data_IF_562836346480
#
_entry.id   IF_562836346480
#
_cell.length_a   1.000
_cell.length_b   1.000
_cell.length_c   1.000
_cell.angle_alpha   90.00
_cell.angle_beta   90.00
_cell.angle_gamma   90.00
#
_symmetry.space_group_name_H-M   'P 1'
#
loop_
_entity.id
_entity.type
_entity.pdbx_description
1 polymer ?
#
# COMPACT_ATOMS: atom_id res chain seq x y z
N UNK A 1 -18.34 2.18 40.06
CA UNK A 1 -16.96 1.57 40.06
C UNK A 1 -16.82 1.46 38.66
N UNK A 2 -15.25 2.20 38.50
CA UNK A 2 -14.69 2.10 37.33
C UNK A 2 -14.06 1.02 37.25
N UNK A 3 -13.88 0.06 36.70
CA UNK A 3 -13.10 -1.43 35.78
C UNK A 3 -12.08 -0.40 35.80
N UNK A 4 -10.62 -0.60 35.77
CA UNK A 4 -9.42 -0.64 35.83
C UNK A 4 -9.16 -1.90 34.36
N UNK A 5 -8.41 -1.00 33.21
CA UNK A 5 -7.70 -2.28 32.39
C UNK A 5 -5.95 -2.21 32.39
N UNK A 6 -5.70 -3.43 32.23
CA UNK A 6 -3.98 -3.70 31.71
C UNK A 6 -3.89 -3.26 30.10
N UNK A 7 -2.59 -3.06 29.70
CA UNK A 7 -2.19 -2.94 28.17
C UNK A 7 -2.95 -4.38 27.64
N UNK A 8 -2.92 -5.18 28.62
CA UNK A 8 -3.17 -6.29 27.33
C UNK A 8 -4.89 -6.28 27.53
N UNK A 9 -5.57 -5.49 28.04
CA UNK A 9 -6.76 -5.03 27.66
C UNK A 9 -7.71 -6.50 29.02
N UNK A 10 -6.94 -6.79 29.73
CA UNK A 10 -7.65 -7.55 31.00
C UNK A 10 -8.19 -6.67 32.48
N UNK A 11 -9.27 -7.10 32.79
CA UNK A 11 -10.20 -5.96 33.56
C UNK A 11 -9.71 -6.37 34.83
N UNK A 12 -9.59 -5.66 35.91
CA UNK A 12 -9.09 -5.38 37.04
C UNK A 12 -10.16 -4.91 37.90
N UNK A 13 -9.70 -4.87 38.74
CA UNK A 13 -10.42 -4.42 40.41
C UNK A 13 -10.02 -2.83 40.45
N UNK A 14 -11.01 -1.81 40.66
CA UNK A 14 -10.42 -0.57 41.01
C UNK A 14 -9.54 -0.50 42.22
N UNK A 15 -8.09 0.63 41.62
CA UNK A 15 -7.25 0.35 42.52
C UNK A 15 -6.03 -0.38 42.71
N UNK A 16 -6.52 -1.87 41.39
CA UNK A 16 -5.69 -2.54 41.40
C UNK A 16 -3.57 -1.87 40.79
N UNK A 17 -2.96 -2.33 41.42
CA UNK A 17 -1.45 -1.99 41.00
C UNK A 17 -0.90 -3.08 40.03
N UNK A 18 -1.60 -3.96 39.90
CA UNK A 18 -0.80 -5.31 39.07
C UNK A 18 -1.65 -5.82 38.39
N UNK A 19 -2.00 -6.08 36.93
CA UNK A 19 -2.81 -6.98 36.23
C UNK A 19 -3.34 -8.36 37.24
N UNK A 20 -4.26 -9.05 37.50
CA UNK A 20 -4.63 -10.21 38.31
C UNK A 20 -3.98 -11.19 37.17
N UNK A 21 -4.03 -11.01 35.60
CA UNK A 21 -3.94 -12.19 34.62
C UNK A 21 -2.85 -11.94 34.01
N UNK A 22 -2.11 -11.41 33.97
CA UNK A 22 -0.82 -11.10 33.13
C UNK A 22 0.24 -10.60 34.49
N UNK A 23 0.09 -9.83 35.50
CA UNK A 23 1.05 -9.55 36.37
C UNK A 23 2.03 -7.91 36.04
N UNK A 24 1.54 -7.13 34.63
CA UNK A 24 1.86 -6.13 34.28
C UNK A 24 0.81 -5.00 35.88
N UNK A 25 2.32 -3.97 35.77
CA UNK A 25 2.03 -2.85 36.52
C UNK A 25 0.84 -2.35 35.90
N UNK A 26 -0.19 -1.95 36.76
CA UNK A 26 -1.33 -1.43 36.35
C UNK A 26 -1.07 0.10 36.86
N UNK A 27 0.18 1.02 36.16
CA UNK A 27 -0.09 2.28 36.53
C UNK A 27 -1.50 3.45 36.76
N UNK A 28 -1.79 3.99 38.19
CA UNK A 28 -2.88 4.82 37.89
C UNK A 28 -2.72 5.73 37.43
N UNK A 29 -3.60 5.79 35.65
CA UNK A 29 -3.67 6.69 35.12
C UNK A 29 -4.48 7.88 35.15
N UNK A 30 -4.50 8.20 36.53
CA UNK A 30 -5.28 9.33 36.66
C UNK A 30 -4.47 10.78 36.20
N UNK A 31 -4.08 10.50 34.92
CA UNK A 31 -3.77 11.52 34.62
C UNK A 31 -3.97 12.32 32.80
N UNK A 32 -4.97 13.08 32.67
CA UNK A 32 -5.36 13.15 31.51
C UNK A 32 -4.84 13.81 30.41
N UNK A 33 -4.17 13.06 29.86
CA UNK A 33 -3.28 13.36 28.92
C UNK A 33 -3.02 12.22 27.73
N UNK A 34 -3.95 11.31 27.40
CA UNK A 34 -4.23 10.12 26.87
C UNK A 34 -5.62 9.44 26.57
N UNK A 35 -6.56 10.43 26.71
CA UNK A 35 -7.79 10.46 26.03
C UNK A 35 -7.61 10.50 24.58
N UNK A 36 -7.91 8.97 23.72
CA UNK A 36 -8.24 9.21 22.42
C UNK A 36 -9.78 9.92 22.39
N UNK A 37 -9.88 10.46 20.98
CA UNK A 37 -10.71 11.30 20.63
C UNK A 37 -12.43 10.45 21.16
N UNK A 38 -13.42 10.86 21.45
CA UNK A 38 -14.19 9.86 22.26
C UNK A 38 -15.35 10.02 20.97
N UNK A 39 -16.45 8.58 20.89
CA UNK A 39 -17.28 8.72 20.16
C UNK A 39 -18.56 10.38 20.69
N UNK A 40 -19.13 10.73 19.48
CA UNK A 40 -19.62 12.03 19.46
C UNK A 40 -18.97 13.25 19.75
N UNK A 41 -17.77 13.14 19.59
CA UNK A 41 -17.05 14.00 19.38
C UNK A 41 -16.70 14.66 17.96
N UNK A 42 -16.78 16.16 17.35
CA UNK A 42 -16.81 16.88 16.47
C UNK A 42 -15.77 17.22 15.85
N UNK A 43 -14.93 16.73 14.77
CA UNK A 43 -13.82 17.23 14.35
C UNK A 43 -13.70 18.30 13.25
N UNK A 44 -12.99 19.41 13.67
CA UNK A 44 -13.39 20.10 12.20
C UNK A 44 -14.60 20.92 11.66
N UNK A 45 -15.34 20.80 12.85
CA UNK A 45 -16.82 21.44 12.17
C UNK A 45 -17.61 20.33 11.31
N UNK A 46 -16.71 19.01 11.23
CA UNK A 46 -17.26 17.79 10.31
C UNK A 46 -17.33 16.68 10.11
N UNK A 47 -16.62 16.18 11.16
CA UNK A 47 -16.14 14.78 11.54
C UNK A 47 -16.65 14.83 12.69
N UNK A 48 -18.07 13.74 12.49
CA UNK A 48 -18.50 13.38 14.10
C UNK A 48 -17.82 11.80 13.88
N UNK A 49 -17.23 11.71 15.43
CA UNK A 49 -16.65 10.52 15.61
C UNK A 49 -17.69 9.23 15.70
N UNK A 50 -17.83 8.20 15.17
CA UNK A 50 -18.32 7.02 15.79
C UNK A 50 -18.03 6.12 16.75
N UNK A 51 -16.51 5.52 16.38
CA UNK A 51 -15.57 4.85 17.41
C UNK A 51 -14.20 4.74 16.82
N UNK A 52 -13.15 4.47 17.63
CA UNK A 52 -12.03 3.92 17.38
C UNK A 52 -12.04 2.62 16.45
N UNK A 53 -11.26 2.46 15.68
CA UNK A 53 -11.48 1.37 14.87
C UNK A 53 -10.21 0.14 14.68
N UNK A 54 -8.90 1.30 15.26
CA UNK A 54 -7.53 0.71 15.31
C UNK A 54 -6.77 1.60 15.84
N UNK A 55 -5.64 1.29 16.59
CA UNK A 55 -4.38 1.62 16.83
C UNK A 55 -3.33 1.07 16.68
N UNK A 56 -2.39 1.79 16.45
CA UNK A 56 -0.69 1.31 16.24
C UNK A 56 0.60 2.44 16.35
N UNK A 57 1.19 1.85 16.37
CA UNK A 57 2.46 2.78 17.10
C UNK A 57 2.75 3.83 16.72
N UNK A 58 1.94 4.59 15.28
CA UNK A 58 2.62 5.88 14.97
C UNK A 58 0.83 7.07 14.99
N UNK A 59 0.03 5.94 15.17
CA UNK A 59 -1.60 6.76 15.05
C UNK A 59 -2.59 5.73 15.47
N UNK A 60 -4.17 6.22 15.36
CA UNK A 60 -5.20 6.03 15.69
C UNK A 60 -6.05 5.94 14.71
N UNK A 61 -6.86 4.96 14.39
CA UNK A 61 -7.38 5.37 13.18
C UNK A 61 -9.25 5.32 13.89
N UNK A 62 -10.13 5.87 13.54
CA UNK A 62 -11.29 6.36 14.00
C UNK A 62 -12.31 6.23 12.24
N UNK A 63 -13.60 5.51 13.10
CA UNK A 63 -14.93 5.09 12.04
C UNK A 63 -15.39 6.59 12.29
N UNK A 64 -15.75 7.51 11.30
CA UNK A 64 -16.46 8.95 11.39
C UNK A 64 -17.30 9.18 10.30
N UNK A 65 -18.55 10.05 10.88
CA UNK A 65 -19.36 10.37 9.69
C UNK A 65 -19.24 12.04 8.99
N UNK A 66 -19.21 12.04 7.91
CA UNK A 66 -18.99 13.50 7.33
C UNK A 66 -20.30 14.32 7.15
N UNK A 67 -20.74 15.33 8.32
CA UNK A 67 -21.90 16.07 8.04
C UNK A 67 -21.92 16.75 6.98
N UNK A 68 -20.72 17.26 6.18
CA UNK A 68 -20.83 17.82 5.23
C UNK A 68 -21.18 17.14 3.52
N UNK A 69 -21.32 15.86 3.83
CA UNK A 69 -21.60 14.58 2.76
C UNK A 69 -22.87 13.73 2.97
N UNK A 70 -23.81 14.53 3.84
CA UNK A 70 -24.46 13.71 4.03
C UNK A 70 -24.35 12.48 4.79
N UNK A 71 -23.75 12.73 6.31
CA UNK A 71 -23.13 11.72 6.92
C UNK A 71 -22.64 10.32 6.45
N UNK A 72 -22.07 10.71 5.27
CA UNK A 72 -21.48 9.47 4.53
C UNK A 72 -20.30 9.15 5.42
N UNK A 73 -19.63 8.00 5.88
CA UNK A 73 -19.09 7.23 6.40
C UNK A 73 -17.54 7.52 5.92
N UNK A 74 -17.10 7.56 6.80
CA UNK A 74 -15.14 8.24 6.87
C UNK A 74 -14.68 7.30 7.44
N UNK A 75 -13.23 7.13 7.36
CA UNK A 75 -12.26 6.89 8.12
C UNK A 75 -10.88 8.39 8.31
N UNK A 76 -10.81 8.16 9.59
CA UNK A 76 -9.92 9.25 10.20
C UNK A 76 -9.04 8.81 10.45
N UNK A 77 -7.53 8.64 9.91
CA UNK A 77 -6.66 8.15 10.38
C UNK A 77 -5.54 9.40 11.13
N UNK A 78 -5.53 9.46 12.64
CA UNK A 78 -4.95 9.90 13.24
C UNK A 78 -3.47 10.19 13.09
N UNK A 79 -2.33 10.94 13.27
CA UNK A 79 -1.01 11.18 13.23
C UNK A 79 -0.86 11.24 14.78
N UNK A 80 -0.88 10.41 15.64
CA UNK A 80 -0.48 10.28 16.91
C UNK A 80 1.19 8.72 17.30
N UNK A 81 2.36 9.68 16.83
CA UNK A 81 3.01 8.71 17.27
C UNK A 81 3.57 8.81 19.22
N UNK A 82 3.77 7.12 19.33
CA UNK A 82 4.07 7.01 20.82
C UNK A 82 5.34 7.52 21.03
N UNK A 83 6.40 7.30 19.95
CA UNK A 83 7.57 7.98 20.61
C UNK A 83 7.98 9.38 20.20
N UNK A 84 8.72 9.72 21.54
CA UNK A 84 8.79 11.31 21.18
C UNK A 84 9.95 11.68 21.07
N UNK A 85 10.84 11.29 20.46
CA UNK A 85 12.16 11.79 19.96
C UNK A 85 11.68 12.76 18.68
N UNK A 86 12.33 13.85 18.85
CA UNK A 86 11.76 15.01 17.50
C UNK A 86 12.38 14.34 16.22
N UNK A 87 13.42 13.71 16.28
CA UNK A 87 13.55 13.67 14.70
C UNK A 87 12.79 12.33 14.44
N UNK A 88 12.23 11.29 14.69
CA UNK A 88 11.71 10.42 14.88
C UNK A 88 9.88 10.71 14.41
N UNK A 89 9.45 11.71 15.03
CA UNK A 89 8.26 12.38 14.94
C UNK A 89 8.50 13.59 14.04
N UNK A 90 9.15 14.02 13.27
CA UNK A 90 9.12 14.95 12.13
C UNK A 90 9.18 13.79 11.22
N UNK A 91 9.91 12.50 10.73
CA UNK A 91 10.21 11.83 9.98
C UNK A 91 9.21 11.11 9.73
N UNK A 92 8.25 10.77 10.74
CA UNK A 92 7.08 9.84 10.38
C UNK A 92 6.18 10.82 10.37
N UNK A 93 6.01 12.21 10.40
CA UNK A 93 5.04 13.12 10.04
C UNK A 93 5.59 13.47 8.25
N UNK A 94 6.23 13.56 8.19
CA UNK A 94 6.77 13.33 6.86
C UNK A 94 5.99 12.25 5.89
N UNK A 95 6.38 11.30 6.40
CA UNK A 95 5.87 9.85 5.77
C UNK A 95 4.36 9.54 5.42
N UNK A 96 3.54 10.29 6.90
CA UNK A 96 2.16 10.26 6.90
C UNK A 96 1.79 11.10 5.53
N UNK A 97 2.44 12.13 5.83
CA UNK A 97 2.04 13.62 4.76
C UNK A 97 2.28 12.91 3.15
N UNK A 98 3.55 11.94 2.93
CA UNK A 98 3.69 11.30 2.01
C UNK A 98 3.04 10.03 1.80
N UNK A 99 2.20 9.57 2.46
CA UNK A 99 1.15 8.19 2.38
C UNK A 99 -0.26 9.40 1.48
N UNK A 100 -0.79 10.57 2.02
CA UNK A 100 -1.59 10.87 1.81
C UNK A 100 -1.79 11.66 0.15
N UNK A 101 -0.37 12.41 -0.03
CA UNK A 101 0.09 12.40 -1.52
C UNK A 101 -0.16 11.35 -2.25
N UNK A 102 0.36 9.85 -1.73
CA UNK A 102 0.23 8.89 -2.85
C UNK A 102 -1.32 8.56 -2.48
N UNK A 103 -1.91 8.30 -1.63
CA UNK A 103 -3.50 7.96 -1.73
C UNK A 103 -4.32 8.74 -2.84
N UNK A 104 -3.45 10.56 -2.30
CA UNK A 104 -4.45 11.80 -3.09
C UNK A 104 -4.42 11.38 -5.28
N UNK A 105 -3.04 10.39 -5.48
CA UNK A 105 -2.58 10.22 -6.96
C UNK A 105 -3.75 9.12 -7.07
N UNK A 106 -3.66 8.15 -6.26
CA UNK A 106 -4.65 6.67 -6.31
C UNK A 106 -6.11 6.53 -6.76
N UNK A 107 -6.71 6.49 -7.94
CA UNK A 107 -7.59 6.79 -8.07
C UNK A 107 -8.31 4.64 -8.67
N UNK A 108 -8.53 4.14 -7.93
CA UNK A 108 -8.97 2.60 -8.37
C UNK A 108 -10.15 2.23 -7.30
N UNK A 109 -11.30 1.62 -8.24
CA UNK A 109 -12.45 1.20 -7.21
C UNK A 109 -11.80 0.50 -5.77
N UNK A 110 -10.92 -0.39 -6.08
CA UNK A 110 -10.37 -0.94 -4.94
C UNK A 110 -9.45 -1.08 -3.98
N UNK A 111 -9.69 0.63 -4.35
CA UNK A 111 -8.68 1.64 -3.04
C UNK A 111 -9.49 2.74 -2.57
N UNK A 112 -9.17 2.50 -1.05
CA UNK A 112 -10.04 3.80 -0.24
C UNK A 112 -9.41 5.09 -0.64
N UNK A 113 -10.48 5.66 -1.36
CA UNK A 113 -10.51 6.82 -2.14
C UNK A 113 -9.77 8.70 -1.02
N UNK A 114 -9.10 8.62 -1.13
CA UNK A 114 -8.51 9.99 -0.55
C UNK A 114 -9.36 10.82 -0.14
N UNK A 115 -9.73 11.99 1.01
CA UNK A 115 -10.89 13.03 0.96
C UNK A 115 -9.99 14.01 0.90
N UNK A 116 -9.16 14.24 2.37
CA UNK A 116 -8.39 15.21 2.53
C UNK A 116 -6.89 14.92 3.44
N UNK A 117 -6.82 16.04 3.67
CA UNK A 117 -5.43 15.52 5.03
C UNK A 117 -5.44 17.21 5.79
N UNK A 118 -6.24 16.73 7.07
CA UNK A 118 -6.59 17.86 7.68
C UNK A 118 -5.90 17.68 8.94
N UNK A 119 -5.73 19.47 9.14
CA UNK A 119 -4.99 19.88 10.04
C UNK A 119 -5.91 20.83 10.56
N UNK A 120 -6.35 20.38 12.60
CA UNK A 120 -6.70 20.73 13.19
C UNK A 120 -6.31 21.36 14.58
N UNK A 121 -6.69 22.41 15.16
CA UNK A 121 -6.29 22.47 16.67
C UNK A 121 -7.50 21.69 18.08
N UNK A 122 -6.79 20.65 18.06
CA UNK A 122 -7.97 19.61 18.82
C UNK A 122 -6.83 19.39 20.50
N UNK A 123 -7.88 19.96 21.56
CA UNK A 123 -7.49 19.77 23.09
C UNK A 123 -6.24 20.50 23.08
N UNK A 124 -6.05 21.69 22.39
CA UNK A 124 -4.72 22.92 22.51
C UNK A 124 -2.94 22.04 21.94
N UNK A 125 -3.66 21.14 21.03
CA UNK A 125 -2.89 20.59 19.89
C UNK A 125 -3.04 20.69 18.64
N UNK A 126 -1.99 20.97 17.54
CA UNK A 126 -2.17 20.69 16.69
C UNK A 126 -2.29 19.18 16.47
N UNK A 127 -2.94 18.63 15.78
CA UNK A 127 -3.89 17.12 15.14
C UNK A 127 -3.79 17.14 13.98
N UNK A 128 -2.70 16.35 13.19
CA UNK A 128 -3.24 15.85 11.32
C UNK A 128 -3.73 14.43 11.38
N UNK A 129 -4.27 14.76 10.59
CA UNK A 129 -5.36 13.06 10.28
C UNK A 129 -5.54 13.05 8.30
N UNK A 130 -5.45 11.65 7.74
CA UNK A 130 -5.54 11.28 7.07
C UNK A 130 -7.08 10.60 6.75
N UNK A 131 -7.53 11.73 5.79
CA UNK A 131 -9.33 11.36 6.15
C UNK A 131 -9.39 10.38 4.22
N UNK A 132 -10.51 9.42 4.60
CA UNK A 132 -10.21 8.43 3.34
C UNK A 132 -11.97 7.73 3.32
N UNK A 133 -12.50 7.33 1.57
CA UNK A 133 -13.25 6.31 2.13
C UNK A 133 -13.48 5.26 2.82
N UNK A 134 -14.60 5.48 3.84
CA UNK A 134 -14.57 3.95 4.36
C UNK A 134 -14.86 2.66 3.93
N UNK A 135 -14.06 1.66 3.76
CA UNK A 135 -14.37 0.15 3.49
C UNK A 135 -15.79 -0.59 4.29
N UNK A 136 -17.16 -0.52 4.19
CA UNK A 136 -17.78 -1.66 4.38
C UNK A 136 -17.51 -2.86 4.27
N UNK A 137 -16.41 -3.69 5.05
CA UNK A 137 -16.41 -5.29 4.99
C UNK A 137 -15.49 -5.61 6.15
N UNK A 138 -15.04 -6.93 5.88
CA UNK A 138 -14.27 -7.24 6.37
C UNK A 138 -12.61 -7.64 6.20
N UNK A 139 -11.60 -7.42 7.25
CA UNK A 139 -10.18 -7.83 7.14
C UNK A 139 -10.25 -9.06 6.59
N UNK A 140 -9.49 -9.97 5.49
CA UNK A 140 -9.28 -11.38 5.55
C UNK A 140 -8.57 -12.17 7.02
N UNK A 141 -7.98 -10.98 7.37
CA UNK A 141 -7.34 -11.54 8.82
C UNK A 141 -8.85 -11.83 9.98
N UNK A 142 -9.45 -10.93 9.75
CA UNK A 142 -10.96 -11.52 10.39
C UNK A 142 -11.89 -12.48 10.12
N UNK A 143 -11.78 -12.27 8.96
CA UNK A 143 -12.09 -13.73 7.98
C UNK A 143 -11.78 -15.21 8.24
N UNK A 144 -10.12 -14.90 8.41
CA UNK A 144 -9.67 -16.29 8.95
C UNK A 144 -10.03 -16.35 9.94
N UNK A 145 -10.01 -15.86 11.05
CA UNK A 145 -10.35 -16.05 12.63
C UNK A 145 -11.43 -16.54 12.71
N UNK A 146 -12.42 -16.25 11.87
CA UNK A 146 -13.82 -16.53 11.90
C UNK A 146 -13.85 -17.66 11.41
N UNK A 147 -13.24 -18.04 10.28
CA UNK A 147 -13.22 -19.39 9.44
C UNK A 147 -12.42 -20.35 10.81
N UNK A 148 -11.28 -20.03 11.02
CA UNK A 148 -10.67 -21.08 12.25
C UNK A 148 -11.15 -21.14 13.62
N UNK A 149 -12.35 -20.44 13.70
CA UNK A 149 -12.67 -20.62 14.63
C UNK A 149 -14.03 -21.55 15.15
N UNK A 150 -14.41 -22.36 13.32
CA UNK A 150 -15.13 -22.82 12.73
C UNK A 150 -14.44 -24.30 12.20
N UNK A 151 -12.88 -24.49 12.46
CA UNK A 151 -11.71 -25.55 11.95
C UNK A 151 -12.18 -25.14 10.27
N UNK A 152 -12.46 -24.20 9.95
CA UNK A 152 -11.89 -24.07 8.45
C UNK A 152 -10.92 -23.00 7.93
N UNK A 153 -10.60 -23.09 6.79
CA UNK A 153 -9.41 -22.14 6.13
C UNK A 153 -9.91 -21.31 5.12
N UNK A 154 -8.59 -20.44 4.46
CA UNK A 154 -9.27 -20.51 2.71
C UNK A 154 -9.30 -21.43 1.92
N UNK A 155 -9.69 -21.84 0.87
CA UNK A 155 -9.40 -23.07 0.04
C UNK A 155 -8.21 -22.39 -1.48
N UNK A 156 -7.19 -23.08 -2.36
CA UNK A 156 -7.31 -22.89 -3.38
C UNK A 156 -7.99 -22.09 -4.27
N UNK A 157 -9.14 -22.54 -4.11
CA UNK A 157 -10.16 -22.10 -5.65
C UNK A 157 -10.41 -20.42 -5.21
N UNK A 158 -10.50 -20.14 -3.53
CA UNK A 158 -11.08 -18.73 -2.93
C UNK A 158 -9.89 -18.00 -3.54
N UNK A 159 -8.23 -18.64 -2.76
CA UNK A 159 -6.62 -17.63 -3.07
C UNK A 159 -6.60 -18.02 -4.81
N UNK A 160 -7.24 -18.29 -5.24
CA UNK A 160 -7.13 -18.18 -7.13
C UNK A 160 -7.86 -17.02 -7.13
N UNK A 161 -9.20 -16.98 -7.05
CA UNK A 161 -10.05 -15.41 -7.35
C UNK A 161 -9.53 -14.87 -6.23
N UNK A 162 -8.93 -14.58 -5.28
CA UNK A 162 -8.33 -13.41 -4.73
C UNK A 162 -7.21 -12.84 -5.61
N UNK A 163 -6.42 -13.79 -5.95
CA UNK A 163 -5.00 -13.60 -6.64
C UNK A 163 -5.46 -12.38 -7.94
N UNK A 164 -6.74 -13.30 -8.72
CA UNK A 164 -7.24 -12.93 -10.09
C UNK A 164 -7.94 -11.46 -9.78
N UNK A 165 -8.74 -11.44 -8.55
CA UNK A 165 -8.99 -9.75 -8.23
C UNK A 165 -8.06 -8.50 -7.57
N UNK A 166 -7.26 -9.00 -6.88
CA UNK A 166 -5.86 -7.86 -6.71
C UNK A 166 -5.12 -7.90 -7.27
N UNK A 167 -4.50 -8.74 -8.19
CA UNK A 167 -3.41 -8.51 -9.17
C UNK A 167 -3.46 -7.34 -9.87
N UNK A 168 -4.69 -7.23 -10.40
CA UNK A 168 -4.88 -5.78 -11.65
C UNK A 168 -4.89 -4.71 -10.58
N UNK A 169 -5.06 -4.52 -9.18
CA UNK A 169 -4.97 -3.41 -8.38
C UNK A 169 -3.26 -3.26 -8.00
N UNK A 170 -2.21 -4.06 -8.12
CA UNK A 170 -1.39 -4.27 -7.62
C UNK A 170 -0.34 -3.89 -8.87
N UNK A 171 -1.02 -3.89 -10.64
CA UNK A 171 -0.70 -3.68 -11.66
C UNK A 171 -0.53 -1.99 -11.62
N UNK A 172 -1.92 -1.73 -11.28
CA UNK A 172 -2.06 -0.09 -11.44
C UNK A 172 -1.50 0.74 -10.59
N UNK A 173 -0.88 0.43 -9.02
CA UNK A 173 -0.56 0.98 -8.28
C UNK A 173 1.33 0.96 -8.88
N UNK A 174 1.61 -0.23 -8.84
CA UNK A 174 2.84 -0.33 -9.62
C UNK A 174 3.26 0.46 -11.14
N UNK A 175 2.48 0.38 -11.94
CA UNK A 175 2.32 1.49 -13.28
C UNK A 175 2.84 2.67 -12.82
N UNK A 176 2.03 3.58 -11.71
CA UNK A 176 2.23 4.73 -11.24
C UNK A 176 3.37 4.59 -10.26
N UNK A 177 4.71 3.84 -10.19
CA UNK A 177 5.48 3.81 -9.85
C UNK A 177 5.27 3.65 -7.89
N UNK A 178 4.20 3.02 -7.56
CA UNK A 178 3.68 3.11 -5.80
C UNK A 178 4.25 1.55 -5.89
N UNK A 179 4.47 1.43 -4.45
CA UNK A 179 4.96 0.40 -4.12
C UNK A 179 4.41 -0.06 -2.23
N UNK A 180 3.53 -0.78 -2.23
CA UNK A 180 2.26 -1.03 -1.25
C UNK A 180 3.25 -1.13 0.00
N UNK A 181 4.36 -2.13 0.17
CA UNK A 181 5.42 -2.35 1.55
C UNK A 181 4.87 -3.37 2.06
N UNK A 182 3.70 -3.50 2.53
CA UNK A 182 2.66 -3.78 3.73
C UNK A 182 1.61 -4.68 3.53
N UNK A 183 1.42 -5.44 2.15
CA UNK A 183 0.40 -6.50 2.25
C UNK A 183 0.61 -7.53 3.06
N UNK A 184 -0.57 -7.83 3.47
CA UNK A 184 -0.98 -8.83 4.58
C UNK A 184 -2.26 -8.85 4.99
N UNK A 185 -2.86 -9.88 5.46
CA UNK A 185 -4.31 -9.95 5.59
C UNK A 185 -5.49 -9.53 6.35
N UNK A 186 -4.15 -8.29 6.92
CA UNK A 186 -5.36 -7.20 7.64
C UNK A 186 -5.21 -5.56 6.64
N UNK A 187 -4.31 -6.06 5.61
CA UNK A 187 -4.41 -4.54 4.74
C UNK A 187 -4.97 -5.15 3.65
N UNK A 188 -6.05 -6.64 3.44
CA UNK A 188 -6.68 -6.62 2.65
C UNK A 188 -8.16 -6.94 3.13
N UNK A 189 -9.40 -6.04 2.92
CA UNK A 189 -10.37 -5.87 2.87
C UNK A 189 -11.33 -6.79 2.09
N UNK A 190 -12.33 -7.78 2.15
CA UNK A 190 -13.70 -7.85 1.32
C UNK A 190 -14.93 -7.41 1.70
N UNK A 191 -15.09 -6.27 0.65
CA UNK A 191 -16.06 -5.30 0.51
C UNK A 191 -17.10 -6.13 0.51
N UNK A 192 -18.07 -6.02 1.56
CA UNK A 192 -19.30 -6.10 1.72
C UNK A 192 -20.52 -6.10 0.19
N UNK A 193 -20.19 -5.04 -0.52
CA UNK A 193 -21.31 -4.68 -1.28
C UNK A 193 -20.77 -5.37 -2.42
N UNK A 194 -19.98 -5.89 -3.14
CA UNK A 194 -19.68 -6.39 -4.69
C UNK A 194 -18.48 -7.37 -4.10
N UNK A 195 -18.22 -7.99 -2.96
CA UNK A 195 -17.27 -9.44 -2.59
C UNK A 195 -16.01 -8.97 -3.24
N UNK A 196 -15.36 -7.62 -3.63
CA UNK A 196 -14.21 -7.27 -4.17
C UNK A 196 -12.69 -7.17 -2.77
N UNK A 197 -11.94 -7.71 -3.46
CA UNK A 197 -10.97 -7.23 -1.87
C UNK A 197 -10.55 -5.75 -2.47
N UNK A 198 -10.05 -5.17 -1.23
CA UNK A 198 -9.91 -3.80 -1.49
C UNK A 198 -8.84 -3.76 -0.62
N UNK A 199 -7.51 -3.25 -1.41
CA UNK A 199 -6.08 -2.58 -0.93
C UNK A 199 -6.47 -1.48 0.13
N UNK A 200 -6.15 -1.78 1.48
CA UNK A 200 -6.11 -0.63 2.65
C UNK A 200 -4.71 -0.54 3.03
N UNK A 201 -4.23 0.89 3.57
CA UNK A 201 -2.86 0.62 4.55
C UNK A 201 -1.98 0.84 3.45
N UNK A 202 -1.52 2.13 2.69
CA UNK A 202 -0.11 2.21 2.04
C UNK A 202 0.97 2.25 2.98
N UNK A 203 1.71 1.32 3.46
CA UNK A 203 2.33 1.68 4.67
C UNK A 203 3.86 2.19 4.60
N UNK A 204 3.62 3.86 4.02
CA UNK A 204 4.05 4.90 4.13
C UNK A 204 5.04 5.16 5.78
N UNK A 205 4.28 5.06 6.64
CA UNK A 205 4.72 5.54 8.06
C UNK A 205 5.49 4.41 9.23
N UNK A 206 4.53 3.02 9.21
CA UNK A 206 5.37 1.62 9.19
C UNK A 206 6.99 1.94 8.43
N UNK A 207 7.27 2.31 7.60
CA UNK A 207 8.66 2.33 7.66
C UNK A 207 9.62 3.42 7.84
N UNK A 208 9.02 3.71 8.63
CA UNK A 208 10.17 5.07 9.57
C UNK A 208 10.22 4.55 11.09
N UNK A 209 9.79 3.32 11.46
CA UNK A 209 9.64 2.73 12.97
C UNK A 209 11.05 1.92 12.28
N UNK A 210 11.36 1.36 10.95
CA UNK A 210 12.41 0.10 10.53
C UNK A 210 13.70 0.96 10.21
N UNK A 211 13.83 1.82 9.73
CA UNK A 211 14.64 2.84 9.48
C UNK A 211 15.51 3.46 10.71
N UNK A 212 14.44 3.62 11.85
CA UNK A 212 14.90 4.17 13.03
C UNK A 212 15.79 3.02 13.62
N UNK A 213 14.88 1.81 13.94
CA UNK A 213 15.25 0.31 14.68
C UNK A 213 16.79 0.18 14.48
N UNK A 214 16.62 0.38 12.69
CA UNK A 214 18.20 -0.21 12.15
C UNK A 214 19.20 0.65 12.63
N UNK A 215 19.05 2.09 12.80
CA UNK A 215 19.83 3.30 12.99
C UNK A 215 20.61 2.57 15.12
N UNK A 216 19.86 2.91 15.31
CA UNK A 216 19.99 2.41 16.69
C UNK A 216 20.60 0.83 16.85
N UNK A 217 20.40 0.29 16.13
CA UNK A 217 21.02 -0.85 16.26
C UNK A 217 23.00 -0.74 15.90
N UNK A 218 22.70 -0.05 15.25
CA UNK A 218 23.88 0.46 14.64
C UNK A 218 24.78 1.16 15.70
N UNK A 219 24.12 2.06 16.51
CA UNK A 219 24.75 2.41 17.54
C UNK A 219 24.65 1.96 19.47
N UNK A 220 24.51 0.63 19.13
CA UNK A 220 24.51 0.09 20.43
C UNK A 220 23.81 0.50 21.49
N UNK A 221 22.58 1.28 21.34
CA UNK A 221 21.37 1.39 22.35
C UNK A 221 20.39 0.35 22.14
N UNK A 222 20.77 -0.59 23.47
CA UNK A 222 19.49 -1.43 23.63
C UNK A 222 18.31 -0.70 23.55
N UNK A 223 17.20 -0.44 23.10
CA UNK A 223 15.85 0.31 23.08
C UNK A 223 14.92 -1.18 22.86
N UNK A 224 14.25 -1.20 23.87
CA UNK A 224 13.20 -3.17 23.51
C UNK A 224 12.22 -2.70 22.57
N UNK A 225 12.02 -3.28 21.30
CA UNK A 225 10.81 -3.49 20.53
C UNK A 225 10.05 -2.96 21.35
N UNK A 226 8.98 -1.84 21.22
CA UNK A 226 7.99 -2.18 21.74
C UNK A 226 7.15 -2.59 20.80
N UNK A 227 6.42 -3.70 20.78
CA UNK A 227 5.78 -4.44 20.52
C UNK A 227 5.71 -4.11 18.79
N UNK A 228 6.47 -5.00 18.05
CA UNK A 228 5.67 -6.20 17.19
C UNK A 228 6.20 -4.98 15.46
N UNK A 229 6.71 -3.71 15.29
CA UNK A 229 6.71 -2.42 14.38
C UNK A 229 7.95 -2.43 13.62
N UNK A 230 8.82 -3.03 13.82
CA UNK A 230 10.42 -3.36 12.97
C UNK A 230 9.77 -3.56 11.47
N UNK A 231 10.34 -3.03 10.31
CA UNK A 231 10.36 -2.64 8.80
C UNK A 231 9.60 -4.32 7.87
N UNK A 232 8.12 -3.48 8.33
CA UNK A 232 6.69 -4.37 8.24
C UNK A 232 6.44 -5.67 9.11
N UNK A 233 5.23 -5.85 8.75
CA UNK A 233 4.91 -6.89 9.64
C UNK A 233 5.71 -8.56 9.51
N UNK A 234 6.19 -8.20 10.63
CA UNK A 234 7.03 -9.50 10.71
C UNK A 234 6.49 -10.74 9.75
N UNK A 235 7.38 -11.43 9.24
CA UNK A 235 7.52 -12.66 8.31
C UNK A 235 6.53 -11.99 6.78
N UNK A 236 6.59 -10.91 6.88
CA UNK A 236 5.44 -10.92 5.07
C UNK A 236 6.24 -10.11 4.62
N UNK A 237 7.63 -9.07 4.97
CA UNK A 237 8.27 -8.59 4.17
C UNK A 237 9.34 -9.13 3.83
N UNK A 238 9.87 -9.28 2.82
CA UNK A 238 10.98 -10.37 1.94
C UNK A 238 12.39 -9.65 2.56
N UNK A 239 13.46 -10.34 2.46
CA UNK A 239 14.52 -10.32 2.72
C UNK A 239 15.31 -8.92 2.60
N UNK A 240 15.18 -8.35 1.29
CA UNK A 240 16.02 -7.10 0.67
C UNK A 240 15.58 -5.78 1.74
N UNK A 241 13.87 -6.41 2.10
CA UNK A 241 12.92 -4.63 2.35
C UNK A 241 13.77 -4.96 4.04
N UNK A 242 13.70 -6.41 4.84
CA UNK A 242 13.97 -6.05 6.07
C UNK A 242 15.93 -5.77 6.10
N UNK A 243 16.74 -6.36 5.46
CA UNK A 243 18.09 -5.90 5.65
C UNK A 243 18.06 -4.60 5.04
N UNK A 244 17.81 -3.82 3.91
CA UNK A 244 18.35 -3.22 3.25
C UNK A 244 17.38 -1.74 3.02
N UNK A 245 15.91 -1.53 3.19
CA UNK A 245 14.34 -1.26 2.83
C UNK A 245 14.71 -0.99 1.84
N UNK A 246 15.11 -2.07 0.62
CA UNK A 246 14.91 -1.75 -0.52
C UNK A 246 14.10 -2.55 -0.87
N UNK A 247 12.99 -1.23 -2.02
CA UNK A 247 11.36 -2.42 -2.32
C UNK A 247 11.63 -2.16 -3.50
N UNK A 248 10.99 -2.74 -4.18
CA UNK A 248 10.73 -2.95 -5.71
C UNK A 248 9.52 -3.68 -5.88
N UNK A 249 8.81 -3.95 -6.91
CA UNK A 249 7.38 -4.41 -7.55
C UNK A 249 7.10 -6.03 -6.62
N UNK A 250 8.30 -6.73 -6.99
CA UNK A 250 8.61 -8.30 -6.53
C UNK A 250 8.19 -8.14 -5.06
N UNK A 251 8.74 -7.17 -4.15
CA UNK A 251 8.69 -7.29 -2.92
C UNK A 251 7.10 -7.10 -2.52
N UNK A 252 6.14 -6.29 -2.87
CA UNK A 252 4.78 -6.52 -2.72
C UNK A 252 4.02 -8.14 -3.03
N UNK A 253 4.97 -8.59 -4.50
CA UNK A 253 4.62 -10.13 -4.74
C UNK A 253 5.09 -11.01 -3.82
N UNK A 254 6.37 -10.89 -3.01
CA UNK A 254 6.55 -12.08 -1.65
C UNK A 254 5.60 -11.61 -0.61
N UNK A 255 5.23 -10.51 -0.80
CA UNK A 255 4.58 -10.30 0.54
C UNK A 255 2.85 -10.96 0.18
N UNK A 256 2.42 -10.37 -0.85
CA UNK A 256 1.08 -11.36 -1.69
C UNK A 256 1.33 -12.67 -1.24
N UNK A 257 2.30 -13.24 -1.64
CA UNK A 257 2.64 -15.11 -1.54
C UNK A 257 2.54 -15.45 0.06
N UNK A 258 3.07 -14.90 0.76
CA UNK A 258 3.04 -15.31 2.05
C UNK A 258 1.76 -14.58 2.77
N UNK A 259 0.68 -14.32 2.29
CA UNK A 259 -0.49 -13.83 2.67
C UNK A 259 -1.53 -14.73 2.27
N UNK A 260 -1.11 -15.32 1.10
CA UNK A 260 -2.24 -16.30 0.78
C UNK A 260 -1.36 -17.15 1.47
N UNK A 261 -0.12 -18.03 1.89
CA UNK A 261 -0.34 -18.87 2.26
C UNK A 261 -0.40 -18.66 4.20
N UNK A 262 -0.78 -17.48 4.58
CA UNK A 262 -1.38 -17.63 5.93
C UNK A 262 -2.70 -18.15 5.91
N UNK A 263 -3.47 -17.57 4.41
CA UNK A 263 -5.05 -17.61 4.58
C UNK A 263 -5.34 -19.01 4.01
N UNK A 264 -4.44 -20.07 3.78
CA UNK A 264 -4.37 -21.17 3.24
C UNK A 264 -4.37 -22.24 4.22
N UNK A 265 -3.15 -21.60 5.22
CA UNK A 265 -2.82 -22.51 6.30
C UNK A 265 -3.34 -21.98 7.59
N UNK A 266 -4.21 -20.86 7.87
CA UNK A 266 -4.18 -20.80 9.05
C UNK A 266 -3.17 -20.26 9.95
N UNK A 267 -1.85 -20.08 9.51
CA UNK A 267 -0.51 -20.00 10.49
C UNK A 267 -0.11 -18.86 9.86
N UNK A 268 0.69 -18.65 11.26
CA UNK A 268 1.58 -16.92 11.08
C UNK A 268 2.88 -17.68 10.15
N UNK A 269 3.81 -16.58 9.18
CA UNK A 269 4.79 -16.67 8.81
C UNK A 269 6.00 -17.59 9.62
N UNK A 270 5.92 -16.88 10.82
CA UNK A 270 6.84 -17.56 11.41
C UNK A 270 6.88 -19.55 11.64
N UNK A 271 5.46 -19.83 11.78
CA UNK A 271 5.65 -20.87 11.35
C UNK A 271 5.58 -21.98 10.47
N UNK A 272 5.81 -21.30 9.33
CA UNK A 272 5.93 -21.66 8.17
C UNK A 272 7.27 -22.10 7.63
N UNK A 273 8.42 -20.88 8.24
CA UNK A 273 9.67 -21.18 7.94
C UNK A 273 10.41 -21.76 8.60
N UNK A 274 11.23 -22.65 8.26
CA UNK A 274 12.62 -23.15 8.74
C UNK A 274 13.56 -21.95 9.12
N UNK A 275 13.64 -21.88 10.74
CA UNK A 275 14.36 -20.72 11.00
C UNK A 275 16.21 -21.19 10.77
N UNK A 276 16.29 -22.12 10.74
CA UNK A 276 18.11 -22.44 10.44
C UNK A 276 18.12 -22.41 8.93
N UNK A 277 17.47 -22.93 8.51
CA UNK A 277 17.50 -23.45 6.89
C UNK A 277 17.18 -21.70 6.07
N UNK A 278 16.43 -20.69 6.68
CA UNK A 278 15.32 -19.83 6.28
C UNK A 278 14.44 -20.33 4.92
N UNK A 279 14.31 -21.21 4.50
CA UNK A 279 13.16 -21.72 3.72
C UNK A 279 12.16 -22.21 3.89
N UNK A 280 11.52 -22.02 3.54
CA UNK A 280 9.22 -22.15 3.19
C UNK A 280 9.32 -23.56 3.46
N UNK A 281 8.52 -23.67 4.46
CA UNK A 281 7.81 -25.49 4.53
C UNK A 281 6.63 -25.48 4.24
N UNK A 282 6.11 -24.54 3.62
CA UNK A 282 4.47 -24.36 3.84
C UNK A 282 4.04 -26.03 3.14
N UNK A 283 4.42 -26.59 2.51
CA UNK A 283 3.95 -28.17 1.95
C UNK A 283 3.93 -29.12 2.74
N UNK A 284 4.47 -29.03 4.28
CA UNK A 284 4.00 -30.16 5.02
C UNK A 284 2.57 -29.13 5.66
N UNK A 285 2.29 -28.34 5.67
CA UNK A 285 0.95 -28.21 5.91
C UNK A 285 -0.27 -27.96 5.07
N UNK A 286 -0.31 -27.73 3.73
CA UNK A 286 -1.00 -27.98 3.02
C UNK A 286 -0.54 -28.68 1.55
N UNK A 287 -1.85 -29.17 0.85
CA UNK A 287 -1.39 -29.92 -0.40
C UNK A 287 -2.22 -28.65 -1.56
N UNK A 288 -1.33 -28.20 -2.21
CA UNK A 288 -1.70 -27.70 -3.71
C UNK A 288 -1.48 -28.07 -4.72
N UNK A 289 -2.29 -27.27 -6.16
CA UNK A 289 -2.08 -28.20 -7.21
C UNK A 289 -0.41 -27.70 -7.64
N UNK A 290 -0.04 -28.43 -8.39
CA UNK A 290 1.51 -28.11 -8.84
C UNK A 290 1.53 -27.00 -9.43
N UNK A 291 0.59 -26.51 -10.05
CA UNK A 291 0.63 -25.20 -11.15
C UNK A 291 0.46 -23.70 -10.08
N UNK A 292 0.24 -24.05 -9.16
CA UNK A 292 -0.14 -22.82 -8.03
C UNK A 292 1.04 -23.14 -6.72
N UNK A 293 1.16 -24.39 -6.71
CA UNK A 293 2.68 -24.52 -5.79
C UNK A 293 3.84 -23.95 -5.91
N UNK A 294 4.22 -24.49 -7.76
CA UNK A 294 5.02 -23.59 -8.27
C UNK A 294 5.52 -21.94 -8.17
N UNK A 295 4.25 -21.66 -8.77
CA UNK A 295 3.72 -20.05 -8.91
C UNK A 295 4.23 -19.15 -7.23
N UNK A 296 3.92 -19.84 -5.81
CA UNK A 296 4.25 -19.64 -4.61
C UNK A 296 5.83 -19.42 -3.96
N UNK A 297 6.10 -20.88 -4.86
CA UNK A 297 8.12 -21.05 -4.51
C UNK A 297 8.38 -19.98 -5.41
N UNK A 298 7.96 -19.49 -6.74
CA UNK A 298 8.34 -18.64 -7.56
C UNK A 298 8.00 -17.10 -6.41
N UNK A 299 7.40 -17.18 -6.25
CA UNK A 299 7.25 -15.36 -5.38
C UNK A 299 8.19 -15.44 -4.37
N UNK A 300 8.18 -16.84 -3.39
CA UNK A 300 8.79 -16.56 -2.37
C UNK A 300 10.36 -16.73 -2.11
N UNK A 301 10.75 -16.75 -3.59
CA UNK A 301 12.45 -16.88 -3.85
C UNK A 301 13.18 -15.85 -2.93
N UNK A 302 14.02 -16.23 -2.27
CA UNK A 302 15.07 -15.18 -1.35
C UNK A 302 15.87 -14.79 -1.95
N UNK A 303 16.05 -15.13 -3.24
CA UNK A 303 16.52 -14.34 -4.42
C UNK A 303 15.61 -13.52 -5.17
N UNK A 304 15.67 -11.98 -5.03
CA UNK A 304 14.69 -10.94 -5.48
C UNK A 304 14.67 -11.25 -7.18
N UNK A 305 15.67 -11.22 -7.96
CA UNK A 305 16.01 -11.57 -9.48
C UNK A 305 15.16 -12.58 -9.80
N UNK A 306 14.93 -13.79 -9.10
CA UNK A 306 14.56 -14.77 -9.33
C UNK A 306 12.71 -14.84 -9.16
N UNK A 307 12.18 -14.30 -8.76
CA UNK A 307 10.81 -14.10 -8.56
C UNK A 307 10.16 -13.50 -9.93
N UNK A 308 9.08 -13.72 -10.09
CA UNK A 308 8.15 -12.47 -11.09
C UNK A 308 8.66 -11.24 -10.63
N UNK A 309 8.99 -10.43 -11.37
CA UNK A 309 8.99 -8.93 -11.63
C UNK A 309 8.36 -7.98 -11.86
N UNK A 310 7.21 -8.45 -12.57
CA UNK A 310 6.08 -7.58 -12.79
C UNK A 310 4.73 -8.67 -12.22
N UNK A 311 3.95 -7.45 -11.89
CA UNK A 311 2.05 -8.26 -11.61
C UNK A 311 1.81 -8.96 -12.98
N UNK A 312 2.21 -8.62 -14.27
CA UNK A 312 2.00 -9.33 -15.67
C UNK A 312 2.68 -10.59 -15.63
N UNK A 313 3.83 -10.76 -15.29
CA UNK A 313 4.32 -11.64 -15.75
C UNK A 313 3.44 -12.95 -14.73
N UNK A 314 3.16 -12.51 -13.63
CA UNK A 314 2.52 -13.61 -12.55
C UNK A 314 0.87 -14.01 -12.91
N UNK A 315 0.41 -13.21 -13.59
CA UNK A 315 -0.49 -13.38 -14.00
C UNK A 315 -0.71 -14.05 -15.33
N UNK A 316 0.35 -14.32 -16.82
CA UNK A 316 0.60 -14.87 -17.10
C UNK A 316 0.76 -16.48 -16.61
N UNK A 317 1.18 -16.57 -15.75
CA UNK A 317 1.68 -17.82 -14.93
C UNK A 317 0.36 -18.59 -14.23
N UNK A 318 -0.75 -17.47 -13.90
CA UNK A 318 -1.96 -18.13 -13.17
C UNK A 318 -2.81 -18.43 -14.29
N UNK A 319 -2.70 -17.88 -15.97
CA UNK A 319 -3.84 -18.57 -16.78
C UNK A 319 -2.63 -18.85 -17.73
N UNK A 320 -2.12 -19.96 -17.93
CA UNK A 320 -1.11 -20.01 -19.32
C UNK A 320 -1.96 -20.12 -21.01
N UNK A 321 -3.01 -20.59 -20.59
CA UNK A 321 -3.89 -20.87 -21.51
C UNK A 321 -3.88 -18.99 -22.46
N UNK A 322 -3.79 -17.90 -21.93
CA UNK A 322 -4.24 -16.71 -23.10
C UNK A 322 -2.89 -16.20 -23.69
N UNK A 323 -2.33 -17.36 -24.15
CA UNK A 323 -0.51 -17.22 -24.48
C UNK A 323 -0.27 -17.44 -26.02
N UNK A 324 -1.84 -17.84 -26.35
CA UNK A 324 -1.79 -18.25 -27.75
C UNK A 324 -1.84 -16.73 -28.76
N UNK A 325 -1.65 -15.59 -28.66
CA UNK A 325 -1.60 -14.89 -29.13
C UNK A 325 -0.37 -14.87 -30.26
N UNK A 326 -0.76 -16.25 -31.31
CA UNK A 326 0.09 -16.42 -32.41
C UNK A 326 -0.02 -14.61 -33.14
N UNK A 327 0.86 -13.89 -33.63
CA UNK A 327 1.15 -12.61 -34.50
C UNK A 327 0.50 -13.37 -35.78
N UNK A 328 -1.22 -13.02 -35.86
CA UNK A 328 -1.73 -13.67 -37.08
C UNK A 328 -0.81 -12.50 -38.26
N UNK A 329 -0.09 -13.24 -39.26
CA UNK A 329 0.62 -12.90 -39.97
C UNK A 329 0.09 -11.92 -40.87
N UNK A 330 0.08 -10.87 -41.33
CA UNK A 330 -0.73 -9.60 -42.10
C UNK A 330 -1.32 -10.72 -43.44
N UNK A 331 -2.07 -10.29 -43.72
CA UNK A 331 -2.56 -11.51 -44.43
C UNK A 331 -1.68 -11.01 -46.02
N UNK A 332 -1.02 -12.20 -46.64
CA UNK A 332 0.19 -12.10 -47.61
C UNK A 332 -0.91 -11.00 -48.39
N UNK A 333 -0.36 -9.43 -48.92
CA UNK A 333 -1.21 -9.04 -50.05
C UNK A 333 -1.33 -9.25 -51.00
N UNK A 334 -2.52 -10.11 -51.29
CA UNK A 334 -3.26 -9.72 -52.69
C UNK A 334 -3.16 -8.64 -53.55
N UNK A 335 -1.80 -8.52 -54.34
CA UNK A 335 -1.60 -7.32 -55.43
C UNK A 335 -2.97 -7.29 -55.96
N UNK A 336 -4.04 -6.66 -55.70
CA UNK A 336 -4.90 -5.98 -56.71
C UNK A 336 -4.26 -4.61 -56.93
N UNK A 337 -4.13 -5.17 -58.15
CA UNK A 337 -3.64 -4.25 -59.74
C UNK A 337 -4.92 -3.21 -59.90
N UNK A 338 -4.82 -2.11 -59.46
CA UNK A 338 -5.76 -0.64 -59.57
C UNK A 338 -5.15 -0.29 -60.90
N UNK A 339 -6.12 -0.32 -61.83
CA UNK A 339 -6.02 0.33 -62.55
C UNK A 339 -6.90 1.69 -62.14
N UNK A 340 -6.20 2.76 -62.48
CA UNK A 340 -6.55 4.21 -62.56
C UNK A 340 -7.56 4.74 -63.20
N UNK A 341 -8.41 5.17 -62.67
CA UNK A 341 -9.49 5.82 -63.72
C UNK A 341 -8.75 7.07 -64.60
N UNK A 342 -9.17 6.75 -65.79
CA UNK A 342 -8.25 7.84 -66.71
C UNK A 342 -9.25 9.40 -66.35
N UNK A 343 -8.13 10.95 -65.60
CA UNK A 343 -8.83 12.26 -65.68
C UNK A 343 -8.06 12.94 -64.28
N UNK A 344 -7.19 13.54 -64.57
CA UNK A 344 -6.74 14.63 -64.08
C UNK A 344 -6.41 15.22 -62.43
N UNK A 345 -5.44 15.35 -62.63
CA UNK A 345 -4.68 15.66 -61.75
C UNK A 345 -3.38 16.15 -62.16
N UNK A 346 -3.28 17.96 -62.45
CA UNK A 346 -2.20 18.37 -62.79
C UNK A 346 -1.48 19.00 -61.62
N UNK A 347 -0.08 18.91 -61.43
CA UNK A 347 0.41 18.56 -60.57
C UNK A 347 0.99 20.11 -60.10
N UNK A 348 0.04 20.95 -59.82
CA UNK A 348 0.08 22.22 -58.83
C UNK A 348 -0.38 22.17 -57.66
N UNK A 349 -0.91 21.14 -57.22
CA UNK A 349 -1.54 20.84 -55.50
C UNK A 349 -0.44 21.04 -54.33
N UNK A 350 0.43 19.84 -55.00
CA UNK A 350 1.63 19.33 -53.75
C UNK A 350 2.54 20.71 -53.82
N UNK A 351 2.71 21.12 -54.93
CA UNK A 351 3.70 22.37 -53.71
C UNK A 351 2.81 23.50 -52.86
N UNK A 352 1.80 23.48 -53.01
CA UNK A 352 1.22 24.33 -52.09
C UNK A 352 1.17 23.97 -50.46
N UNK A 353 0.77 22.69 -50.40
CA UNK A 353 0.96 21.71 -49.10
C UNK A 353 2.32 22.06 -48.26
N UNK A 354 3.35 22.01 -49.08
CA UNK A 354 4.79 21.72 -48.33
C UNK A 354 5.13 23.10 -48.09
N UNK A 355 4.71 23.93 -48.69
CA UNK A 355 5.34 25.66 -48.81
C UNK A 355 4.88 26.11 -47.66
N UNK A 356 3.33 25.44 -47.33
CA UNK A 356 2.28 26.25 -45.87
C UNK A 356 2.83 25.29 -44.63
N UNK A 357 3.53 24.55 -44.93
CA UNK A 357 4.27 23.55 -43.63
C UNK A 357 5.74 24.67 -42.76
N UNK A 358 6.07 24.55 -43.89
CA UNK A 358 7.78 25.16 -43.94
C UNK A 358 7.41 26.84 -43.86
N UNK A 359 6.71 27.27 -44.05
CA UNK A 359 6.34 28.88 -43.74
C UNK A 359 5.52 28.90 -42.15
N UNK A 360 4.54 27.57 -41.43
CA UNK A 360 4.39 28.03 -40.13
C UNK A 360 5.27 27.29 -38.95
N UNK A 361 6.15 26.72 -39.76
CA UNK A 361 7.50 26.16 -38.36
C UNK A 361 8.77 27.43 -38.81
N UNK A 362 9.07 27.98 -39.40
CA UNK A 362 9.54 29.11 -39.64
C UNK A 362 8.98 30.62 -38.98
N UNK A 363 7.60 30.71 -38.96
CA UNK A 363 6.75 31.90 -38.33
C UNK A 363 7.37 31.47 -36.57
N UNK A 364 7.02 30.57 -35.91
CA UNK A 364 7.30 29.61 -34.60
C UNK A 364 8.58 30.08 -34.10
N UNK A 365 9.68 29.47 -34.97
CA UNK A 365 10.98 30.04 -34.52
C UNK A 365 11.28 31.43 -34.41
N UNK A 366 10.90 32.25 -35.27
CA UNK A 366 11.25 33.58 -35.51
C UNK A 366 10.43 33.75 -34.23
N UNK A 367 9.11 33.73 -33.76
CA UNK A 367 8.53 34.24 -33.04
C UNK A 367 8.92 33.83 -31.40
N UNK A 368 9.55 32.86 -31.34
CA UNK A 368 10.61 32.40 -30.00
C UNK A 368 11.38 33.20 -29.69
N UNK A 369 12.42 33.63 -30.77
CA UNK A 369 13.39 34.39 -30.59
C UNK A 369 13.55 36.00 -30.46
N UNK A 370 12.19 36.54 -30.61
CA UNK A 370 11.66 38.01 -30.46
C UNK A 370 11.62 37.90 -28.86
N UNK A 371 10.86 36.89 -27.99
CA UNK A 371 10.59 36.96 -27.10
C UNK A 371 11.63 36.75 -25.88
N UNK A 372 12.97 36.92 -26.36
CA UNK A 372 14.23 37.06 -25.72
C UNK A 372 14.61 35.83 -24.47
N UNK A 373 14.00 34.93 -24.97
CA UNK A 373 14.31 33.40 -24.49
C UNK A 373 16.01 33.01 -24.86
N UNK A 374 16.63 33.22 -24.46
CA UNK A 374 18.52 32.85 -24.71
C UNK A 374 18.76 31.73 -24.07
N UNK A 375 18.97 30.59 -24.71
CA UNK A 375 19.17 29.22 -24.61
C UNK A 375 20.53 28.76 -24.08
N UNK A 376 21.36 29.67 -24.22
CA UNK A 376 22.40 29.33 -24.07
C UNK A 376 23.34 30.07 -22.18
N UNK A 377 22.45 29.39 -21.33
CA UNK A 377 23.00 29.82 -19.92
C UNK A 377 23.31 28.72 -19.00
N UNK A 378 24.53 27.78 -19.49
CA UNK A 378 24.97 26.86 -18.18
C UNK A 378 26.26 27.11 -18.56
N UNK A 379 27.27 27.85 -17.99
CA UNK A 379 28.33 27.88 -17.38
C UNK A 379 29.09 27.39 -16.42
N UNK A 380 29.40 26.05 -16.33
CA UNK A 380 29.88 25.89 -14.49
C UNK A 380 30.85 26.50 -13.61
N UNK A 381 30.26 26.89 -12.63
CA UNK A 381 30.91 27.63 -11.46
C UNK A 381 32.44 26.65 -11.11
N UNK A 382 33.54 27.10 -11.67
CA UNK A 382 34.92 27.32 -11.23
C UNK A 382 34.74 27.78 -9.56
N UNK A 383 35.56 26.98 -8.76
CA UNK A 383 35.98 27.09 -7.60
C UNK A 383 37.43 28.08 -7.36
N UNK A 384 37.55 28.98 -6.51
CA UNK A 384 38.38 29.25 -5.92
C UNK A 384 38.10 30.36 -4.34
N UNK A 385 38.90 30.11 -3.70
CA UNK A 385 39.49 30.41 -2.28
C UNK A 385 38.23 30.17 -0.85
#
# INVERSE_FOLDING_TARGET
>A
MSNLYCSQGHQNPSGSRFCLQCGEKITDISTAVNQGIQPGQTLGDRYVIIRQIGQGGFGRTYLAEDINRFREACVLKEFFPQVQTPYIVQKAEELFQREASVLYKLQHPQIPRFRELLRINFQSKESLFLVQDYVNGETYNSLLNNRQQRGLKFTETEIRQLLQQILPVLAYIHALGVIHRDISPDNLMLRNSDQLPVLIDFGGVKQVAATVASQYYQTGAIVPPANGTLLGKIGFAPPEQMQTGLVSTHSDLYALAVTMLVLLTGKQPQELIDTYNLSWEWRREISLSPALGQIIDKMLSPIASDRYQTVHQLLQALNPQSTSYQPTQPPTSATVTFSPPPGIWTGTNIFIVTLAIVTSVGLLVWGFKQRGYDLNGINPITSSV
#
